data_IF_780031323048
#
_entry.id   IF_780031323048
#
_cell.length_a   1.000
_cell.length_b   1.000
_cell.length_c   1.000
_cell.angle_alpha   90.00
_cell.angle_beta   90.00
_cell.angle_gamma   90.00
#
_symmetry.space_group_name_H-M   'P 1'
#
loop_
_entity.id
_entity.type
_entity.pdbx_description
1 polymer ?
#
# COMPACT_ATOMS: atom_id res chain seq x y z
N UNK A 1 4.37 25.59 -19.78
CA UNK A 1 3.26 26.22 -18.39
C UNK A 1 2.96 27.28 -18.01
N UNK A 2 1.48 27.72 -17.82
CA UNK A 2 1.18 28.88 -17.51
C UNK A 2 0.30 28.80 -16.53
N UNK A 3 0.56 29.74 -15.13
CA UNK A 3 -0.58 29.50 -14.30
C UNK A 3 -1.89 30.55 -14.80
N UNK A 4 -3.13 30.21 -15.13
CA UNK A 4 -3.85 31.16 -15.32
C UNK A 4 -5.12 31.31 -13.85
N UNK A 5 -5.12 32.68 -13.32
CA UNK A 5 -5.84 32.84 -12.46
C UNK A 5 -7.20 33.24 -13.06
N UNK A 6 -7.81 32.57 -13.19
CA UNK A 6 -9.02 32.91 -13.61
C UNK A 6 -10.31 33.14 -12.18
N UNK A 7 -10.58 34.73 -12.84
CA UNK A 7 -11.30 35.50 -12.09
C UNK A 7 -12.69 34.95 -13.15
N UNK A 8 -13.83 34.51 -11.78
CA UNK A 8 -14.66 34.09 -12.61
C UNK A 8 -15.55 35.24 -13.34
N UNK A 9 -15.67 35.20 -14.44
CA UNK A 9 -16.66 35.92 -15.47
C UNK A 9 -17.33 35.37 -15.98
N UNK A 10 -17.52 33.61 -15.88
CA UNK A 10 -18.39 32.99 -16.19
C UNK A 10 -19.89 32.54 -15.40
N UNK A 11 -20.62 31.79 -15.79
CA UNK A 11 -21.56 31.48 -14.66
C UNK A 11 -21.87 29.46 -14.25
N UNK A 12 -21.10 29.12 -15.25
CA UNK A 12 -21.24 27.57 -15.12
C UNK A 12 -19.26 27.74 -14.83
N UNK A 13 -19.75 26.81 -13.29
CA UNK A 13 -19.21 26.52 -11.98
C UNK A 13 -18.28 24.80 -13.11
N UNK A 14 -17.27 24.46 -12.90
CA UNK A 14 -16.96 23.38 -13.21
C UNK A 14 -17.89 22.13 -12.53
N UNK A 15 -17.97 21.24 -12.96
CA UNK A 15 -18.92 19.58 -11.60
C UNK A 15 -18.05 19.55 -10.09
N UNK A 16 -16.61 19.71 -10.42
CA UNK A 16 -15.26 19.65 -9.75
C UNK A 16 -15.30 20.47 -8.76
N UNK A 17 -16.23 22.00 -9.05
CA UNK A 17 -16.20 23.04 -8.03
C UNK A 17 -17.19 23.06 -6.92
N UNK A 18 -16.68 23.58 -5.81
CA UNK A 18 -18.42 24.18 -4.84
C UNK A 18 -19.34 24.84 -5.81
N UNK A 19 -20.72 24.70 -5.47
CA UNK A 19 -21.73 24.77 -6.04
C UNK A 19 -21.99 26.34 -5.64
N UNK A 20 -21.11 27.07 -4.89
CA UNK A 20 -21.35 28.49 -4.38
C UNK A 20 -19.87 29.44 -4.57
N UNK A 21 -19.14 28.63 -5.57
CA UNK A 21 -17.44 29.50 -6.00
C UNK A 21 -17.27 29.45 -4.78
N UNK A 22 -15.44 29.17 -5.54
CA UNK A 22 -14.37 29.64 -3.95
C UNK A 22 -14.09 30.88 -3.61
N UNK A 23 -14.32 31.06 -2.16
CA UNK A 23 -14.17 32.14 -1.49
C UNK A 23 -13.04 32.23 -0.59
N UNK A 24 -12.71 33.51 -0.56
CA UNK A 24 -11.35 34.34 0.40
C UNK A 24 -11.75 33.87 1.82
N UNK A 25 -10.65 33.89 2.56
CA UNK A 25 -10.80 34.25 3.98
C UNK A 25 -12.00 35.03 4.57
N UNK A 26 -12.32 36.18 3.87
CA UNK A 26 -13.45 37.36 4.24
C UNK A 26 -14.74 36.95 3.22
N UNK A 27 -14.61 35.40 3.42
CA UNK A 27 -16.25 35.51 2.40
C UNK A 27 -16.63 35.75 0.85
N UNK A 28 -15.25 36.65 0.38
CA UNK A 28 -16.12 37.20 -1.11
C UNK A 28 -15.49 36.04 -2.06
N UNK A 29 -16.14 35.71 -2.99
CA UNK A 29 -15.78 35.05 -4.10
C UNK A 29 -13.97 35.38 -4.68
N UNK A 30 -13.23 34.81 -4.99
CA UNK A 30 -12.02 34.85 -5.21
C UNK A 30 -11.91 34.02 -6.76
N UNK A 31 -12.66 33.17 -7.20
CA UNK A 31 -12.83 32.31 -8.32
C UNK A 31 -11.77 30.88 -8.17
N UNK A 32 -11.40 30.37 -7.05
CA UNK A 32 -9.86 29.77 -7.25
C UNK A 32 -9.24 29.78 -8.40
N UNK A 33 -8.31 28.82 -8.53
CA UNK A 33 -7.33 28.85 -9.31
C UNK A 33 -7.28 27.63 -10.84
N UNK A 34 -6.84 27.51 -11.47
CA UNK A 34 -6.97 26.61 -12.46
C UNK A 34 -5.40 26.54 -13.39
N UNK A 35 -4.69 25.47 -13.20
CA UNK A 35 -3.64 25.07 -14.18
C UNK A 35 -3.88 24.11 -15.43
N UNK A 36 -2.87 24.52 -16.25
CA UNK A 36 -3.39 24.14 -18.14
C UNK A 36 -2.02 23.93 -18.06
N UNK A 37 -2.36 23.42 -19.18
CA UNK A 37 -0.69 22.85 -19.69
C UNK A 37 -1.33 23.41 -21.26
N UNK A 38 0.10 23.69 -22.03
CA UNK A 38 -0.01 24.24 -23.22
C UNK A 38 1.56 23.49 -23.51
N UNK A 39 1.10 22.95 -24.98
CA UNK A 39 2.44 21.89 -25.77
C UNK A 39 2.17 22.19 -27.18
N UNK A 40 3.61 22.64 -27.70
CA UNK A 40 3.46 22.54 -29.06
C UNK A 40 2.50 21.65 -29.68
N UNK A 41 1.57 22.55 -31.00
CA UNK A 41 0.75 21.37 -31.49
C UNK A 41 -0.06 20.78 -30.75
N UNK A 42 -0.43 20.90 -29.72
CA UNK A 42 -1.78 19.91 -28.76
C UNK A 42 -2.68 21.02 -28.30
N UNK A 43 -3.84 20.53 -27.80
CA UNK A 43 -4.73 21.68 -27.75
C UNK A 43 -4.13 21.72 -26.08
N UNK A 44 -4.63 22.78 -25.20
CA UNK A 44 -4.96 22.64 -23.99
C UNK A 44 -5.79 21.83 -23.64
N UNK A 45 -4.57 21.16 -22.27
CA UNK A 45 -5.50 20.63 -21.35
C UNK A 45 -5.51 21.29 -19.76
N UNK A 46 -6.54 21.28 -18.97
CA UNK A 46 -6.56 21.66 -17.75
C UNK A 46 -6.19 20.47 -17.18
N UNK A 47 -4.82 20.84 -16.04
CA UNK A 47 -4.07 20.08 -14.90
C UNK A 47 -4.72 19.39 -13.89
N UNK A 48 -5.04 21.12 -12.93
CA UNK A 48 -6.07 21.04 -12.04
C UNK A 48 -6.62 22.13 -11.61
N UNK A 49 -7.70 22.22 -10.91
CA UNK A 49 -8.64 23.38 -10.48
C UNK A 49 -9.23 23.15 -9.22
N UNK A 50 -8.78 23.86 -8.17
CA UNK A 50 -8.86 23.85 -7.19
C UNK A 50 -9.63 25.14 -6.36
N UNK A 51 -10.53 25.00 -5.22
CA UNK A 51 -10.71 26.52 -4.52
C UNK A 51 -9.72 26.11 -2.93
N UNK A 52 -8.81 27.29 -2.99
CA UNK A 52 -7.88 27.63 -1.88
C UNK A 52 -8.94 28.14 -0.57
N UNK A 53 -10.04 27.68 -0.50
CA UNK A 53 -11.09 27.93 0.73
C UNK A 53 -11.33 27.01 1.87
N UNK A 54 -9.86 26.46 2.14
CA UNK A 54 -9.27 26.23 3.28
C UNK A 54 -10.24 24.25 3.35
N UNK A 55 -9.20 23.19 3.09
CA UNK A 55 -9.81 21.94 3.06
C UNK A 55 -10.08 21.52 4.69
N UNK A 56 -11.93 21.42 4.87
CA UNK A 56 -12.49 20.67 5.71
C UNK A 56 -13.05 21.91 6.70
N UNK A 57 -13.60 21.22 8.07
CA UNK A 57 -14.13 21.53 8.20
C UNK A 57 -13.83 23.15 9.51
N UNK A 58 -12.48 23.55 9.51
CA UNK A 58 -11.65 24.59 9.97
C UNK A 58 -11.45 25.77 8.91
N UNK A 59 -11.60 25.68 7.81
CA UNK A 59 -11.31 26.59 6.69
C UNK A 59 -9.90 26.83 6.59
N UNK A 60 -8.85 26.01 7.38
CA UNK A 60 -7.25 25.99 6.78
C UNK A 60 -7.06 24.82 6.14
N UNK A 61 -6.49 25.67 4.91
CA UNK A 61 -5.89 24.85 4.52
C UNK A 61 -4.78 25.22 3.10
N UNK A 62 -3.82 24.31 2.44
CA UNK A 62 -3.05 25.38 1.77
C UNK A 62 -2.24 24.30 0.98
N UNK A 63 -2.38 24.82 -0.59
CA UNK A 63 -2.16 24.30 -1.79
C UNK A 63 -0.67 25.00 -2.31
N UNK A 64 0.35 24.58 -2.25
CA UNK A 64 1.55 24.36 -2.76
C UNK A 64 1.37 23.67 -4.13
N UNK A 65 1.94 24.52 -5.50
CA UNK A 65 2.37 23.98 -6.95
C UNK A 65 3.65 24.26 -7.18
N UNK A 66 4.36 22.82 -7.13
CA UNK A 66 6.00 23.21 -8.21
C UNK A 66 6.08 23.03 -9.32
N UNK A 67 6.16 23.41 -10.52
CA UNK A 67 6.73 23.24 -11.43
C UNK A 67 8.26 22.94 -11.76
N UNK A 68 8.44 21.84 -12.45
CA UNK A 68 9.99 21.89 -13.55
C UNK A 68 9.38 20.98 -14.79
N UNK A 69 10.88 20.88 -15.46
CA UNK A 69 11.11 19.67 -16.65
C UNK A 69 10.22 19.10 -16.94
N UNK A 70 8.56 18.93 -17.45
CA UNK A 70 8.23 17.81 -17.40
C UNK A 70 7.63 17.06 -16.54
N UNK A 71 7.38 18.05 -14.78
CA UNK A 71 6.84 17.38 -14.26
C UNK A 71 6.43 18.70 -13.36
N UNK A 72 5.27 18.03 -12.90
CA UNK A 72 4.34 18.69 -11.55
C UNK A 72 4.09 18.29 -9.63
N UNK A 73 4.25 19.40 -8.88
CA UNK A 73 4.32 18.67 -7.73
C UNK A 73 2.97 19.58 -6.77
N UNK A 74 2.13 18.77 -6.64
CA UNK A 74 0.60 19.52 -5.94
C UNK A 74 0.68 19.34 -4.69
N UNK A 75 1.10 19.62 -3.22
CA UNK A 75 0.90 19.95 -2.27
C UNK A 75 -0.55 20.62 -1.73
N UNK A 76 -0.99 19.76 -1.20
CA UNK A 76 -2.53 20.07 -0.13
C UNK A 76 -1.91 19.74 1.08
N UNK A 77 -2.64 20.49 1.98
CA UNK A 77 -2.21 20.54 3.34
C UNK A 77 -3.52 21.06 4.28
N UNK A 78 -3.94 20.43 5.31
CA UNK A 78 -5.18 21.23 6.11
C UNK A 78 -5.13 20.43 7.26
N UNK A 79 -6.59 20.56 7.89
CA UNK A 79 -7.03 20.54 9.17
C UNK A 79 -6.59 20.96 10.53
N UNK A 80 -7.09 20.70 11.60
CA UNK A 80 -6.92 21.20 13.27
C UNK A 80 -6.05 20.79 13.99
N UNK A 81 -6.57 19.83 14.66
CA UNK A 81 -6.08 18.98 15.95
C UNK A 81 -5.25 18.28 14.99
N UNK A 82 -6.05 16.97 14.35
CA UNK A 82 -5.85 16.42 13.16
C UNK A 82 -5.34 17.29 12.04
N UNK A 83 -4.10 16.86 11.59
CA UNK A 83 -3.12 17.55 10.41
C UNK A 83 -3.17 16.32 9.23
N UNK A 84 -2.98 16.62 8.25
CA UNK A 84 -2.82 16.11 7.05
C UNK A 84 -2.27 16.79 6.07
N UNK A 85 -1.48 15.96 5.10
CA UNK A 85 -0.41 16.77 4.18
C UNK A 85 -0.49 15.48 2.86
N UNK A 86 -1.01 15.81 1.56
CA UNK A 86 -1.23 14.97 0.50
C UNK A 86 -0.10 15.46 -0.47
N UNK A 87 0.73 14.78 -1.21
CA UNK A 87 1.52 15.70 -2.34
C UNK A 87 1.44 14.65 -3.52
N UNK A 88 0.94 15.16 -4.41
CA UNK A 88 1.00 14.25 -5.98
C UNK A 88 2.04 14.79 -6.99
N UNK A 89 2.43 14.01 -7.21
CA UNK A 89 3.38 13.96 -8.49
C UNK A 89 3.30 13.69 -9.42
N UNK A 90 3.35 14.74 -11.00
CA UNK A 90 3.03 14.44 -11.89
C UNK A 90 4.05 14.30 -13.13
N UNK A 91 4.03 13.44 -14.27
CA UNK A 91 5.12 13.64 -15.61
C UNK A 91 4.10 14.30 -16.07
N UNK A 92 4.56 15.62 -16.76
CA UNK A 92 3.29 16.04 -17.96
C UNK A 92 3.01 15.73 -19.51
N UNK A 93 4.16 14.42 -19.97
CA UNK A 93 4.41 13.94 -21.42
C UNK A 93 5.18 12.96 -21.32
N UNK A 94 4.51 11.56 -21.76
CA UNK A 94 3.02 11.34 -21.38
C UNK A 94 2.13 11.50 -20.16
N UNK A 95 1.14 12.03 -20.09
CA UNK A 95 0.71 12.64 -18.60
C UNK A 95 0.51 11.18 -17.75
N UNK A 96 1.05 11.16 -16.66
CA UNK A 96 0.95 10.34 -15.57
C UNK A 96 1.30 10.98 -14.48
N UNK A 97 0.35 10.27 -13.03
CA UNK A 97 0.76 10.64 -11.73
C UNK A 97 1.99 9.42 -11.85
N UNK A 98 3.01 10.00 -11.28
CA UNK A 98 4.24 9.21 -10.45
C UNK A 98 4.42 8.64 -9.22
N UNK A 99 3.69 9.25 -8.58
CA UNK A 99 3.64 8.91 -6.99
C UNK A 99 3.02 9.77 -6.14
N UNK A 100 1.96 9.38 -5.08
CA UNK A 100 1.39 10.06 -4.02
C UNK A 100 1.94 9.59 -2.98
N UNK A 101 2.15 10.84 -1.53
CA UNK A 101 2.15 10.62 -0.13
C UNK A 101 1.63 11.11 0.31
N UNK A 102 0.92 10.97 1.13
CA UNK A 102 0.36 11.40 2.28
C UNK A 102 0.33 11.15 3.72
N UNK A 103 -0.09 12.23 4.14
CA UNK A 103 0.16 11.78 6.02
C UNK A 103 -0.74 12.41 6.29
N UNK A 104 -0.65 11.83 7.46
CA UNK A 104 -1.79 12.06 8.53
C UNK A 104 -1.17 11.90 10.21
N UNK A 105 -1.77 13.23 11.02
CA UNK A 105 -0.75 13.01 12.31
C UNK A 105 -1.71 13.84 13.48
N UNK A 106 -1.68 13.51 14.40
CA UNK A 106 -2.23 14.72 15.74
C UNK A 106 -1.27 15.91 16.08
N UNK A 107 -1.82 17.14 16.13
CA UNK A 107 -0.45 17.77 16.39
C UNK A 107 -0.58 18.43 18.17
N UNK A 108 -1.48 17.58 18.58
CA UNK A 108 -1.65 17.47 20.48
C UNK A 108 -1.36 16.58 20.99
N UNK A 109 -1.27 14.86 20.08
CA UNK A 109 -0.95 13.58 20.38
C UNK A 109 0.38 13.24 19.87
N UNK A 110 1.65 12.98 20.35
CA UNK A 110 2.45 12.46 19.98
C UNK A 110 2.26 10.98 18.97
N UNK A 111 2.98 10.59 18.53
CA UNK A 111 3.19 9.14 17.81
C UNK A 111 2.04 8.56 17.36
N UNK A 112 1.35 10.01 16.86
CA UNK A 112 -0.06 9.20 16.14
C UNK A 112 0.41 9.57 14.52
N UNK A 113 1.39 9.54 13.82
CA UNK A 113 1.45 10.10 12.26
C UNK A 113 1.59 8.99 11.69
N UNK A 114 0.96 8.82 10.78
CA UNK A 114 1.05 7.58 9.76
C UNK A 114 1.44 8.54 8.32
N UNK A 115 2.33 7.68 7.51
CA UNK A 115 2.68 8.09 5.97
C UNK A 115 2.44 6.55 5.21
N UNK A 116 1.95 7.26 3.75
CA UNK A 116 1.57 6.07 2.84
C UNK A 116 2.05 6.85 1.61
N UNK A 117 3.12 6.44 1.43
CA UNK A 117 3.65 6.37 0.05
C UNK A 117 3.36 5.32 -1.44
N UNK A 118 2.70 6.19 -2.58
CA UNK A 118 2.76 4.78 -3.31
C UNK A 118 3.73 5.52 -4.56
N UNK A 119 4.48 4.58 -5.06
CA UNK A 119 4.97 4.73 -6.53
C UNK A 119 4.05 3.83 -7.75
N UNK A 120 3.39 4.92 -8.76
CA UNK A 120 2.96 4.17 -9.29
C UNK A 120 3.00 3.47 -10.61
N UNK A 121 4.40 3.81 -11.19
CA UNK A 121 5.61 2.89 -11.89
C UNK A 121 5.81 1.35 -11.49
N UNK A 122 5.66 1.12 -9.90
CA UNK A 122 5.52 -0.14 -9.58
C UNK A 122 4.59 -0.73 -8.44
N UNK A 123 3.47 -0.11 -9.06
CA UNK A 123 2.24 -0.44 -8.11
C UNK A 123 2.84 -0.26 -6.67
N UNK A 124 4.17 0.05 -5.98
CA UNK A 124 4.71 -0.40 -4.77
C UNK A 124 4.15 0.63 -3.47
N UNK A 125 3.37 0.79 -2.53
CA UNK A 125 3.22 0.72 -1.37
C UNK A 125 3.85 0.46 -0.12
N UNK A 126 4.12 1.51 0.30
CA UNK A 126 5.10 1.86 1.86
C UNK A 126 3.77 2.57 2.72
N UNK A 127 3.88 1.92 4.00
CA UNK A 127 3.19 2.94 5.10
C UNK A 127 4.19 2.78 6.55
N UNK A 128 4.64 4.37 7.10
CA UNK A 128 4.94 4.76 8.05
C UNK A 128 4.18 4.71 9.09
N UNK A 129 4.24 4.21 10.18
CA UNK A 129 3.91 4.51 11.42
C UNK A 129 4.63 4.56 12.71
N UNK A 130 4.06 4.68 13.59
CA UNK A 130 4.40 4.56 15.39
C UNK A 130 3.77 3.32 16.03
N UNK A 131 4.61 2.57 16.73
CA UNK A 131 4.08 1.91 17.69
C UNK A 131 3.08 1.94 18.98
N UNK A 132 1.98 2.03 19.08
CA UNK A 132 1.36 2.43 20.25
C UNK A 132 1.73 2.50 21.22
N UNK A 133 1.85 3.47 22.26
CA UNK A 133 2.08 3.63 23.56
C UNK A 133 3.23 3.48 24.41
N UNK A 134 3.96 3.92 22.87
CA UNK A 134 5.70 4.20 23.78
C UNK A 134 5.54 5.71 24.54
N UNK A 135 6.14 5.16 25.82
CA UNK A 135 6.59 6.41 26.58
C UNK A 135 8.02 7.53 25.99
N UNK A 136 8.00 8.56 25.36
CA UNK A 136 8.63 8.94 24.81
C UNK A 136 8.89 10.61 24.65
N UNK A 137 9.49 11.45 24.59
CA UNK A 137 9.20 12.60 24.83
C UNK A 137 7.94 13.35 23.93
N UNK A 138 6.85 14.30 24.37
CA UNK A 138 6.02 14.05 23.30
C UNK A 138 5.51 15.04 22.55
N UNK A 139 7.23 16.04 22.40
CA UNK A 139 7.08 17.06 21.54
C UNK A 139 7.99 16.25 20.17
N UNK A 140 8.46 15.36 19.99
CA UNK A 140 9.94 14.73 19.25
C UNK A 140 9.02 13.89 18.26
N UNK A 141 7.77 13.26 19.18
CA UNK A 141 6.49 12.27 18.12
C UNK A 141 5.85 13.17 17.63
N UNK A 142 5.29 14.83 17.01
CA UNK A 142 4.09 14.95 16.14
C UNK A 142 5.39 15.38 14.99
N UNK A 143 4.57 15.16 14.22
CA UNK A 143 4.18 15.17 12.51
C UNK A 143 4.53 13.64 11.73
N UNK A 144 4.38 13.89 10.79
CA UNK A 144 4.79 12.47 9.67
C UNK A 144 6.10 12.01 9.95
N UNK A 145 5.82 10.52 10.01
CA UNK A 145 6.70 9.61 9.97
C UNK A 145 7.68 10.09 9.14
N UNK A 146 9.09 9.83 8.72
CA UNK A 146 10.10 9.50 7.96
C UNK A 146 11.09 8.63 8.09
N UNK A 147 11.75 8.19 7.23
CA UNK A 147 12.60 6.69 7.06
C UNK A 147 13.80 7.84 8.03
N UNK A 148 13.92 8.75 8.10
CA UNK A 148 15.22 9.24 9.06
C UNK A 148 14.83 9.02 10.47
N UNK A 149 13.66 8.70 10.93
CA UNK A 149 13.26 8.90 11.94
C UNK A 149 13.24 7.75 12.69
N UNK A 150 14.38 6.17 12.06
CA UNK A 150 15.05 5.45 12.08
C UNK A 150 16.33 5.46 13.60
N UNK A 151 16.60 6.40 14.09
CA UNK A 151 17.98 6.14 14.70
C UNK A 151 17.39 7.25 15.97
N UNK A 152 18.19 6.82 17.29
CA UNK A 152 18.95 5.92 17.58
C UNK A 152 18.25 4.62 18.19
N UNK A 153 18.75 3.65 18.60
CA UNK A 153 18.24 2.08 18.71
C UNK A 153 17.08 2.12 19.61
N UNK A 154 16.82 3.03 21.17
CA UNK A 154 15.86 2.94 21.96
C UNK A 154 14.59 3.48 21.12
N UNK A 155 14.65 4.46 19.99
CA UNK A 155 13.43 4.80 19.37
C UNK A 155 12.97 4.01 17.97
N UNK A 156 13.84 2.95 17.71
CA UNK A 156 13.95 2.34 16.63
C UNK A 156 12.44 1.20 17.26
N UNK A 157 12.14 0.88 18.01
CA UNK A 157 11.20 0.24 18.61
C UNK A 157 9.85 0.89 18.42
N UNK A 158 9.25 2.16 17.87
CA UNK A 158 8.38 2.75 17.55
C UNK A 158 7.80 2.95 16.38
N UNK A 159 9.31 3.09 15.48
CA UNK A 159 9.33 3.18 14.12
C UNK A 159 8.85 1.81 13.52
N UNK A 160 7.94 2.10 12.29
CA UNK A 160 7.26 0.63 12.20
C UNK A 160 7.13 1.26 10.54
N UNK A 161 7.30 0.09 9.52
CA UNK A 161 7.56 0.18 8.14
C UNK A 161 6.33 -1.09 7.32
N UNK A 162 5.96 -1.07 6.86
CA UNK A 162 4.71 -2.02 6.28
C UNK A 162 4.95 -1.88 4.74
N UNK A 163 4.99 -2.51 3.74
CA UNK A 163 4.61 -2.86 2.46
C UNK A 163 2.84 -3.42 2.39
N UNK A 164 1.64 -2.26 1.69
CA UNK A 164 0.58 -2.56 1.53
C UNK A 164 0.65 -3.28 0.48
N UNK A 165 -0.66 -4.49 0.25
CA UNK A 165 -0.79 -4.84 -0.64
C UNK A 165 -1.85 -3.88 -1.73
N UNK A 166 -0.85 -3.89 -3.03
CA UNK A 166 -1.67 -2.80 -4.08
C UNK A 166 -2.92 -3.51 -4.07
N UNK A 167 -3.74 -2.60 -4.78
CA UNK A 167 -4.85 -2.94 -5.35
C UNK A 167 -4.79 -2.03 -6.51
N UNK A 168 -5.00 -2.15 -7.66
CA UNK A 168 -4.47 -1.69 -8.97
C UNK A 168 -6.23 -2.04 -9.91
N UNK A 169 -6.22 -1.10 -10.88
CA UNK A 169 -7.27 -0.98 -11.74
C UNK A 169 -6.48 -2.35 -12.76
N UNK A 170 -7.60 -3.38 -13.25
CA UNK A 170 -7.24 -4.11 -14.39
C UNK A 170 -7.96 -4.02 -15.33
N UNK A 171 -6.87 -4.14 -16.13
CA UNK A 171 -7.32 -4.19 -17.90
C UNK A 171 -7.85 -5.31 -18.23
N UNK A 172 -9.18 -5.66 -17.93
CA UNK A 172 -10.06 -7.05 -18.46
C UNK A 172 -9.64 -8.48 -17.91
N UNK A 173 -10.20 -9.34 -18.12
CA UNK A 173 -10.25 -10.25 -17.06
C UNK A 173 -8.65 -10.91 -16.40
N UNK A 174 -8.72 -11.78 -15.41
CA UNK A 174 -7.50 -11.93 -15.24
C UNK A 174 -7.43 -13.58 -15.09
N UNK A 175 -6.88 -14.49 -16.03
CA UNK A 175 -6.95 -15.92 -16.26
C UNK A 175 -6.46 -16.31 -15.20
N UNK A 176 -7.13 -17.74 -14.93
CA UNK A 176 -7.00 -18.44 -13.65
C UNK A 176 -5.39 -18.89 -13.60
N UNK A 177 -4.69 -18.59 -14.64
CA UNK A 177 -3.03 -19.16 -14.38
C UNK A 177 -2.29 -18.25 -14.51
N UNK A 178 -2.89 -16.77 -14.50
CA UNK A 178 -1.73 -15.76 -14.42
C UNK A 178 -1.23 -15.42 -13.45
N UNK A 179 0.06 -14.72 -13.70
CA UNK A 179 1.36 -14.44 -12.98
C UNK A 179 1.07 -13.38 -11.95
N UNK A 180 2.10 -13.00 -10.65
CA UNK A 180 2.21 -11.44 -10.61
C UNK A 180 3.50 -11.06 -11.14
N UNK A 181 3.29 -10.13 -12.57
CA UNK A 181 4.54 -9.14 -12.38
C UNK A 181 5.11 -7.90 -11.49
N UNK A 182 5.33 -7.04 -12.36
CA UNK A 182 5.24 -5.92 -11.52
C UNK A 182 4.10 -5.19 -10.91
N UNK A 183 2.81 -5.88 -10.63
CA UNK A 183 1.50 -4.82 -10.26
C UNK A 183 1.59 -5.56 -9.04
N UNK A 184 2.29 -5.97 -8.42
CA UNK A 184 2.37 -6.83 -6.65
C UNK A 184 3.34 -6.37 -5.84
N UNK A 185 2.92 -6.42 -4.60
CA UNK A 185 3.94 -6.38 -3.51
C UNK A 185 4.86 -7.82 -3.46
N UNK A 186 6.23 -7.41 -3.07
CA UNK A 186 6.98 -8.13 -3.37
C UNK A 186 7.37 -8.34 -1.78
N UNK A 187 8.17 -9.48 -0.99
CA UNK A 187 8.45 -10.30 0.03
C UNK A 187 10.12 -10.74 -0.58
N UNK A 188 11.29 -10.85 0.42
CA UNK A 188 12.10 -12.07 -0.11
C UNK A 188 13.06 -12.03 1.38
N UNK A 189 13.31 -13.47 1.34
CA UNK A 189 13.79 -14.07 3.09
C UNK A 189 15.04 -13.65 2.65
N UNK A 190 15.80 -13.25 2.01
CA UNK A 190 16.96 -12.52 2.34
C UNK A 190 17.05 -10.95 3.35
N UNK A 191 15.67 -10.09 3.07
CA UNK A 191 15.55 -8.98 3.75
C UNK A 191 15.48 -8.11 3.16
N UNK A 192 16.10 -8.17 1.86
CA UNK A 192 15.73 -6.69 0.73
C UNK A 192 14.50 -6.25 0.36
N UNK A 193 13.63 -6.94 0.56
CA UNK A 193 12.09 -6.49 0.57
C UNK A 193 11.53 -7.15 1.65
N UNK A 194 10.32 -6.17 2.32
CA UNK A 194 9.78 -6.47 3.47
C UNK A 194 10.53 -6.75 4.80
N UNK A 195 10.34 -7.65 5.89
CA UNK A 195 11.24 -7.92 7.20
C UNK A 195 11.27 -9.04 7.47
N UNK A 196 12.10 -9.84 8.02
CA UNK A 196 12.64 -11.12 8.37
C UNK A 196 12.36 -10.95 10.21
N UNK A 197 10.99 -11.68 10.29
CA UNK A 197 10.32 -11.90 11.99
C UNK A 197 10.71 -12.94 12.51
N UNK A 198 11.37 -13.84 11.57
CA UNK A 198 11.89 -15.14 12.66
C UNK A 198 12.95 -15.73 11.88
N UNK A 199 13.69 -16.34 12.63
CA UNK A 199 15.18 -17.02 12.09
C UNK A 199 16.21 -16.30 11.38
N UNK A 200 16.79 -16.37 10.80
CA UNK A 200 18.06 -15.33 9.71
C UNK A 200 17.72 -15.25 8.69
N UNK A 201 18.40 -14.07 7.85
CA UNK A 201 18.23 -13.56 6.85
C UNK A 201 18.53 -14.78 5.68
N UNK A 202 18.21 -15.15 4.49
CA UNK A 202 18.80 -15.91 3.53
C UNK A 202 19.74 -14.69 3.00
N UNK A 203 21.03 -15.75 2.39
CA UNK A 203 21.71 -15.64 1.61
C UNK A 203 20.93 -15.48 0.71
N UNK A 204 21.05 -14.39 -0.66
CA UNK A 204 20.72 -13.42 -2.07
C UNK A 204 20.65 -14.47 -2.87
N UNK A 205 19.14 -14.53 -3.09
CA UNK A 205 18.35 -15.74 -4.34
C UNK A 205 18.39 -17.05 -3.51
N UNK A 206 18.77 -17.63 -2.20
CA UNK A 206 18.79 -18.62 -1.51
C UNK A 206 17.59 -19.11 -0.87
N UNK A 207 17.10 -18.20 -0.83
CA UNK A 207 15.51 -18.41 0.57
C UNK A 207 14.57 -17.84 -0.70
N UNK A 208 13.24 -17.87 0.33
CA UNK A 208 12.15 -17.82 -0.44
C UNK A 208 11.72 -16.53 -1.23
N UNK A 209 10.84 -16.25 -2.13
CA UNK A 209 10.44 -15.03 -2.39
C UNK A 209 8.64 -15.06 -2.22
N UNK A 210 7.93 -14.22 -2.27
CA UNK A 210 6.69 -14.04 -2.51
C UNK A 210 6.27 -12.46 -2.81
N UNK A 211 5.38 -12.85 -4.09
CA UNK A 211 4.66 -11.42 -4.65
C UNK A 211 3.23 -11.68 -4.03
N UNK A 212 2.75 -10.46 -4.02
CA UNK A 212 0.90 -10.29 -3.53
C UNK A 212 0.40 -9.30 -4.58
N UNK A 213 -1.00 -9.41 -4.96
CA UNK A 213 -1.64 -8.14 -5.58
C UNK A 213 -3.27 -8.64 -4.94
N UNK A 214 -3.81 -7.63 -4.49
CA UNK A 214 -5.52 -7.96 -4.47
C UNK A 214 -6.21 -7.24 -5.85
N UNK A 215 -7.30 -8.26 -6.18
CA UNK A 215 -7.61 -7.77 -7.14
C UNK A 215 -8.86 -7.14 -7.14
N UNK A 216 -9.22 -7.45 -6.16
CA UNK A 216 -10.59 -6.19 -5.35
C UNK A 216 -10.63 -6.69 -4.02
N UNK A 217 -11.36 -6.03 -3.34
CA UNK A 217 -11.97 -6.19 -1.48
C UNK A 217 -11.94 -7.68 -0.97
N UNK A 218 -11.97 -8.63 -1.95
CA UNK A 218 -12.44 -9.79 -1.27
C UNK A 218 -10.94 -11.18 -1.76
N UNK A 219 -10.29 -10.72 -2.76
CA UNK A 219 -9.55 -11.47 -3.82
C UNK A 219 -7.96 -10.80 -4.03
N UNK A 220 -7.28 -12.00 -3.21
CA UNK A 220 -5.80 -12.34 -3.40
C UNK A 220 -5.27 -13.06 -4.27
N UNK A 221 -3.94 -12.54 -5.06
CA UNK A 221 -3.43 -13.43 -5.88
C UNK A 221 -1.80 -13.33 -5.31
N UNK A 222 -1.38 -14.54 -4.96
CA UNK A 222 -0.31 -14.68 -4.65
C UNK A 222 0.95 -15.55 -5.08
N UNK A 223 1.79 -15.45 -5.66
CA UNK A 223 2.97 -15.94 -6.07
C UNK A 223 4.41 -16.31 -5.26
N UNK A 224 4.67 -17.77 -4.90
CA UNK A 224 5.72 -17.81 -3.87
C UNK A 224 6.26 -18.89 -4.61
N UNK A 225 7.91 -18.61 -4.30
CA UNK A 225 9.13 -19.10 -5.39
C UNK A 225 9.62 -19.90 -3.44
N UNK A 226 9.66 -21.13 -3.25
CA UNK A 226 10.65 -21.43 -2.31
C UNK A 226 11.47 -22.24 -2.69
N UNK A 227 13.08 -22.94 -2.71
CA UNK A 227 13.38 -23.39 -3.11
C UNK A 227 13.57 -24.73 -2.06
N UNK A 228 13.21 -24.45 -1.05
CA UNK A 228 13.45 -25.36 -0.04
C UNK A 228 11.99 -26.05 0.38
N UNK A 229 10.91 -25.81 -0.99
CA UNK A 229 9.51 -26.17 -0.43
C UNK A 229 9.48 -28.01 -0.69
N UNK A 230 10.23 -28.73 -1.15
CA UNK A 230 9.83 -30.31 -1.99
C UNK A 230 10.40 -30.76 -0.10
N UNK A 231 11.46 -30.53 0.61
CA UNK A 231 11.89 -30.77 1.57
C UNK A 231 10.98 -30.31 3.00
N UNK A 232 10.62 -29.18 2.55
CA UNK A 232 10.37 -28.68 3.74
C UNK A 232 9.23 -28.72 4.74
N UNK A 233 8.15 -29.60 4.55
CA UNK A 233 7.35 -30.37 4.68
C UNK A 233 7.58 -32.27 6.05
N UNK A 234 8.70 -32.17 5.30
CA UNK A 234 9.38 -33.54 5.50
C UNK A 234 9.15 -33.80 7.23
N UNK A 235 8.50 -34.58 8.01
CA UNK A 235 8.33 -34.86 9.08
C UNK A 235 8.53 -33.62 10.26
N UNK A 236 7.12 -32.68 9.81
CA UNK A 236 6.42 -31.49 10.02
C UNK A 236 5.60 -32.80 10.96
N UNK A 237 5.17 -31.65 12.46
CA UNK A 237 4.03 -32.37 13.76
C UNK A 237 2.77 -31.18 13.60
N UNK A 238 2.84 -30.59 12.64
CA UNK A 238 1.73 -29.31 12.57
C UNK A 238 2.02 -28.72 11.12
N UNK A 239 1.06 -28.18 10.61
CA UNK A 239 1.34 -27.06 9.61
C UNK A 239 2.32 -25.84 10.03
N UNK A 240 2.61 -25.47 10.37
CA UNK A 240 3.31 -25.01 11.01
C UNK A 240 5.24 -25.08 10.65
N UNK A 241 4.88 -26.54 11.18
CA UNK A 241 6.37 -26.92 10.25
C UNK A 241 6.45 -27.09 8.93
N UNK A 242 5.32 -27.11 8.28
CA UNK A 242 5.37 -26.94 6.44
C UNK A 242 5.45 -25.31 5.78
N UNK A 243 5.96 -25.74 4.57
CA UNK A 243 6.26 -24.44 4.06
C UNK A 243 4.67 -23.69 3.81
N UNK A 244 4.42 -22.41 3.93
CA UNK A 244 3.20 -21.83 3.89
C UNK A 244 3.12 -20.39 3.96
N UNK A 245 2.37 -19.75 3.90
CA UNK A 245 1.62 -18.47 3.90
C UNK A 245 0.53 -18.43 4.63
N UNK A 246 0.84 -17.19 5.87
CA UNK A 246 0.11 -16.82 6.75
C UNK A 246 -0.40 -15.00 6.24
N UNK A 247 -1.71 -15.39 6.58
CA UNK A 247 -2.88 -14.04 6.47
C UNK A 247 -3.23 -13.56 7.93
N UNK A 248 -2.18 -12.22 8.43
CA UNK A 248 -2.74 -11.51 9.43
C UNK A 248 -4.54 -10.71 8.87
N UNK A 249 -5.82 -10.93 9.19
CA UNK A 249 -6.61 -9.56 8.66
C UNK A 249 -7.13 -9.15 10.23
N UNK A 250 -7.89 -8.11 9.82
CA UNK A 250 -8.64 -7.07 10.95
C UNK A 250 -9.66 -8.71 11.73
N UNK A 251 -9.37 -8.68 13.01
CA UNK A 251 -10.22 -9.76 14.14
C UNK A 251 -11.79 -9.18 14.07
N UNK A 252 -12.77 -10.20 14.47
CA UNK A 252 -14.07 -9.42 14.44
C UNK A 252 -14.06 -8.30 15.34
N UNK A 253 -15.10 -7.33 15.56
CA UNK A 253 -14.68 -6.65 16.75
C UNK A 253 -15.38 -6.88 18.10
N UNK A 254 -15.91 -8.03 18.52
CA UNK A 254 -16.11 -8.60 19.45
C UNK A 254 -14.92 -9.56 19.79
N UNK A 255 -13.91 -9.66 19.26
CA UNK A 255 -13.13 -10.33 19.36
C UNK A 255 -12.02 -9.74 20.56
N UNK A 256 -11.07 -10.68 21.44
CA UNK A 256 -10.35 -9.80 22.73
C UNK A 256 -8.99 -10.07 21.95
N UNK A 257 -8.40 -10.62 20.32
CA UNK A 257 -7.45 -9.98 19.75
C UNK A 257 -8.27 -8.85 18.46
N UNK A 258 -7.13 -8.06 17.85
CA UNK A 258 -7.93 -7.16 17.07
C UNK A 258 -7.34 -7.77 15.73
N UNK A 259 -7.20 -8.92 15.84
CA UNK A 259 -6.47 -9.28 14.14
C UNK A 259 -6.65 -10.75 14.49
N UNK A 260 -6.93 -11.36 13.20
CA UNK A 260 -7.14 -13.43 12.73
C UNK A 260 -6.36 -13.32 11.81
N UNK A 261 -5.70 -14.43 12.30
CA UNK A 261 -4.52 -15.60 11.34
C UNK A 261 -5.58 -16.33 10.87
N UNK A 262 -4.53 -17.14 9.71
CA UNK A 262 -4.74 -18.20 8.58
C UNK A 262 -3.68 -18.54 8.53
N UNK A 263 -3.06 -19.80 8.29
CA UNK A 263 -2.21 -20.56 7.45
C UNK A 263 -2.48 -21.06 6.16
N UNK A 264 -1.61 -20.96 5.05
CA UNK A 264 -2.58 -21.65 4.24
C UNK A 264 -1.07 -22.26 3.28
N UNK A 265 -0.81 -23.54 3.62
CA UNK A 265 0.21 -24.21 2.65
C UNK A 265 0.24 -23.86 1.67
N UNK A 266 1.50 -24.67 1.16
CA UNK A 266 1.56 -24.65 -0.74
C UNK A 266 0.65 -25.85 -1.92
N UNK A 267 0.09 -26.46 -0.85
CA UNK A 267 -1.40 -27.52 -1.68
C UNK A 267 -2.30 -26.72 -1.36
N UNK A 268 -2.65 -25.55 -1.05
CA UNK A 268 -4.09 -24.95 -0.95
C UNK A 268 -5.05 -24.96 0.60
N UNK A 269 -4.34 -25.80 1.29
CA UNK A 269 -5.20 -26.33 2.67
C UNK A 269 -4.87 -24.97 3.54
N UNK A 270 -6.58 -24.77 3.77
CA UNK A 270 -6.25 -23.12 5.06
C UNK A 270 -6.79 -24.06 6.30
N UNK A 271 -5.72 -23.38 7.17
CA UNK A 271 -5.41 -23.72 8.93
C UNK A 271 -6.16 -22.35 9.66
N UNK A 272 -6.78 -22.32 11.04
CA UNK A 272 -6.91 -21.66 11.42
C UNK A 272 -6.19 -21.20 12.45
N UNK A 273 -5.51 -20.50 12.50
CA UNK A 273 -4.27 -19.60 13.63
C UNK A 273 -4.89 -18.63 15.29
N UNK A 274 -4.41 -18.12 15.17
CA UNK A 274 -5.56 -17.01 16.51
C UNK A 274 -6.12 -16.68 16.12
N UNK A 275 -7.68 -16.33 16.81
CA UNK A 275 -8.91 -15.35 16.78
C UNK A 275 -9.87 -16.34 15.61
N UNK A 276 -10.48 -15.40 14.96
CA UNK A 276 -11.45 -16.21 14.17
C UNK A 276 -11.57 -15.33 12.72
N UNK A 277 -11.05 -15.63 11.97
CA UNK A 277 -10.59 -15.35 10.49
C UNK A 277 -12.05 -15.79 9.15
N UNK A 278 -12.36 -15.19 8.27
CA UNK A 278 -12.93 -15.64 7.18
C UNK A 278 -11.89 -16.62 6.52
N UNK A 279 -12.91 -17.17 6.31
CA UNK A 279 -11.78 -18.81 5.90
C UNK A 279 -11.89 -18.45 4.01
N UNK A 280 -10.65 -18.54 2.78
CA UNK A 280 -11.29 -17.91 1.55
C UNK A 280 -11.23 -19.01 1.01
N UNK A 281 -12.04 -19.28 0.04
CA UNK A 281 -11.73 -20.77 -1.34
C UNK A 281 -10.18 -20.25 -1.64
N UNK A 282 -9.20 -21.48 -1.82
CA UNK A 282 -8.18 -21.17 -2.39
C UNK A 282 -7.86 -21.90 -3.39
N UNK A 283 -7.50 -21.81 -4.82
CA UNK A 283 -7.11 -22.32 -6.01
C UNK A 283 -6.15 -22.23 -6.00
N UNK A 284 -5.11 -24.00 -6.29
CA UNK A 284 -3.64 -23.70 -6.75
C UNK A 284 -2.96 -23.98 -8.11
N UNK A 285 -2.16 -23.52 -8.25
CA UNK A 285 -1.60 -23.67 -9.42
C UNK A 285 0.11 -24.07 -9.43
N UNK A 286 0.76 -24.30 -10.30
CA UNK A 286 2.53 -23.97 -10.94
C UNK A 286 1.84 -23.01 -11.56
N UNK A 287 3.53 -22.24 -11.43
CA UNK A 287 3.72 -21.25 -12.88
C UNK A 287 5.31 -20.70 -13.03
N UNK A 288 5.74 -19.49 -13.89
CA UNK A 288 6.88 -19.71 -13.68
C UNK A 288 6.76 -17.86 -13.47
N UNK A 289 7.70 -17.98 -13.01
CA UNK A 289 8.14 -15.54 -12.30
C UNK A 289 8.83 -15.05 -13.09
N UNK A 290 9.03 -14.32 -13.75
CA UNK A 290 10.08 -12.98 -14.71
C UNK A 290 11.34 -13.67 -14.56
N UNK A 291 11.82 -14.62 -13.62
CA UNK A 291 13.30 -15.22 -13.63
C UNK A 291 13.37 -16.51 -14.12
N UNK A 292 12.32 -16.91 -15.08
CA UNK A 292 12.11 -18.60 -15.28
C UNK A 292 12.19 -19.39 -14.55
N UNK A 293 11.92 -18.97 -13.02
CA UNK A 293 11.95 -19.66 -11.63
C UNK A 293 10.14 -20.32 -11.02
N UNK A 294 10.47 -21.97 -11.20
CA UNK A 294 8.81 -22.17 -10.61
C UNK A 294 8.82 -21.44 -9.18
N UNK A 295 7.08 -21.21 -9.43
CA UNK A 295 6.25 -20.59 -8.45
C UNK A 295 5.14 -21.48 -8.21
N UNK A 296 5.15 -21.58 -6.38
CA UNK A 296 3.43 -22.11 -6.18
C UNK A 296 2.85 -20.67 -6.46
N UNK A 297 1.42 -20.73 -7.28
CA UNK A 297 0.52 -19.56 -7.26
C UNK A 297 -0.70 -19.83 -6.04
N UNK A 298 -1.06 -18.88 -5.71
CA UNK A 298 -2.12 -18.94 -4.59
C UNK A 298 -3.15 -18.18 -4.85
N UNK A 299 -4.61 -18.51 -5.67
CA UNK A 299 -5.45 -17.51 -5.78
C UNK A 299 -6.46 -17.61 -5.08
N UNK A 300 -6.80 -16.75 -3.69
CA UNK A 300 -7.80 -16.71 -2.99
C UNK A 300 -9.05 -15.61 -2.75
N UNK A 301 -10.36 -16.18 -2.54
CA UNK A 301 -10.88 -15.62 -2.70
C UNK A 301 -12.59 -16.00 -1.65
N UNK A 302 -12.19 -14.36 -0.61
CA UNK A 302 -13.23 -14.79 0.53
C UNK A 302 -15.08 -14.34 -0.15
N UNK A 303 -15.59 -14.98 0.70
CA UNK A 303 -16.80 -14.86 0.86
C UNK A 303 -17.71 -13.10 1.02
N UNK A 304 -17.05 -12.45 1.52
CA UNK A 304 -17.50 -10.79 2.31
C UNK A 304 -16.78 -9.90 1.21
N UNK A 305 -17.37 -9.30 0.19
CA UNK A 305 -17.12 -8.33 -0.97
C UNK A 305 -15.45 -6.97 -0.26
N UNK A 306 -15.67 -6.93 1.40
CA UNK A 306 -15.12 -6.02 1.72
C UNK A 306 -13.79 -6.80 3.14
N UNK A 307 -13.40 -8.44 2.86
CA UNK A 307 -12.81 -8.94 3.82
C UNK A 307 -11.46 -8.98 3.88
N UNK A 308 -11.05 -7.69 2.66
CA UNK A 308 -9.85 -7.05 2.98
C UNK A 308 -9.70 -6.10 3.53
N UNK A 309 -10.19 -5.03 4.23
CA UNK A 309 -10.90 -3.59 3.84
C UNK A 309 -9.86 -3.27 5.12
N UNK A 310 -10.03 -4.15 6.28
CA UNK A 310 -10.03 -4.20 7.92
C UNK A 310 -7.91 -3.96 8.04
N UNK A 311 -7.10 -4.21 6.85
CA UNK A 311 -6.42 -4.50 7.28
C UNK A 311 -5.58 -6.11 6.87
N UNK A 312 -4.16 -5.81 6.14
CA UNK A 312 -3.62 -7.11 5.75
C UNK A 312 -2.37 -7.49 5.70
N UNK A 313 -1.70 -8.28 6.77
CA UNK A 313 -0.14 -8.48 6.69
C UNK A 313 -0.06 -9.97 5.99
N UNK A 314 1.20 -9.98 5.18
CA UNK A 314 1.43 -11.42 4.49
C UNK A 314 2.35 -11.42 5.19
N UNK A 315 2.67 -12.79 5.47
CA UNK A 315 3.65 -13.39 5.90
C UNK A 315 4.16 -14.69 5.15
N UNK A 316 5.35 -14.90 4.45
CA UNK A 316 5.64 -16.41 4.43
C UNK A 316 6.74 -17.15 5.36
N UNK A 317 6.47 -18.37 5.27
CA UNK A 317 6.90 -19.45 6.48
C UNK A 317 8.04 -20.27 5.41
N UNK A 318 9.05 -20.17 5.56
CA UNK A 318 10.10 -21.14 4.98
C UNK A 318 10.00 -22.20 5.95
N UNK A 319 10.30 -23.13 5.52
CA UNK A 319 10.08 -24.73 6.36
C UNK A 319 11.60 -25.42 5.46
N UNK A 320 12.21 -26.08 6.77
CA UNK A 320 13.27 -27.29 6.50
C UNK A 320 13.22 -28.69 7.12
N UNK A 321 12.80 -29.70 7.03
CA UNK A 321 13.01 -31.13 7.83
C UNK A 321 12.06 -30.60 8.78
N UNK A 322 10.93 -30.29 8.28
CA UNK A 322 9.40 -30.06 9.40
C UNK A 322 9.48 -29.03 10.50
N UNK A 323 10.76 -28.19 10.43
CA UNK A 323 10.59 -26.57 11.26
C UNK A 323 10.58 -26.09 10.68
N UNK A 324 10.07 -24.88 10.84
CA UNK A 324 10.32 -23.72 10.59
C UNK A 324 11.50 -22.80 10.92
N UNK A 325 12.25 -22.35 9.42
CA UNK A 325 13.20 -21.75 9.62
C UNK A 325 13.52 -20.34 9.23
N UNK A 326 13.17 -19.82 8.58
CA UNK A 326 12.01 -18.72 8.74
C UNK A 326 11.13 -17.73 8.78
N UNK A 327 11.11 -16.71 8.71
CA UNK A 327 9.59 -15.81 8.53
C UNK A 327 9.88 -14.79 7.90
N UNK A 328 9.37 -14.31 6.90
CA UNK A 328 9.11 -13.54 5.99
C UNK A 328 8.25 -12.39 5.90
N UNK A 329 7.74 -10.62 6.23
CA UNK A 329 6.44 -10.52 6.05
C UNK A 329 6.44 -8.88 5.76
N UNK A 330 5.55 -8.87 5.05
CA UNK A 330 4.96 -7.03 4.69
C UNK A 330 4.97 -6.37 5.58
N UNK A 331 5.10 -6.70 6.87
CA UNK A 331 4.73 -5.49 8.40
C UNK A 331 5.59 -6.08 9.08
N UNK A 332 6.27 -5.33 10.40
CA UNK A 332 6.76 -6.06 11.86
C UNK A 332 5.51 -6.94 12.32
N UNK A 333 5.91 -8.00 12.89
CA UNK A 333 4.79 -8.63 13.80
C UNK A 333 6.15 -9.34 15.23
N UNK A 334 4.93 -8.66 16.37
CA UNK A 334 5.90 -9.36 17.59
C UNK A 334 5.09 -10.00 18.33
N UNK A 335 5.41 -11.52 18.84
CA UNK A 335 4.55 -12.61 18.86
C UNK A 335 3.51 -12.65 18.47
N UNK A 336 3.45 -13.31 17.20
CA UNK A 336 1.85 -13.10 16.67
C UNK A 336 0.96 -12.05 16.81
N UNK A 337 1.94 -10.52 16.80
CA UNK A 337 0.67 -10.02 16.59
C UNK A 337 1.29 -8.39 15.28
N UNK A 338 0.63 -8.32 14.62
CA UNK A 338 1.17 -7.55 13.69
C UNK A 338 0.86 -6.04 14.58
N UNK A 339 2.25 -5.19 14.27
CA UNK A 339 2.30 -3.86 14.79
C UNK A 339 1.75 -2.80 14.03
N UNK A 340 1.72 -3.40 12.87
CA UNK A 340 1.11 -2.34 11.72
C UNK A 340 0.20 -3.13 10.82
N UNK A 341 -0.78 -3.12 10.63
CA UNK A 341 -1.60 -3.46 9.14
C UNK A 341 -2.53 -2.93 8.56
N UNK A 342 -1.66 -2.35 7.58
CA UNK A 342 -2.20 -1.91 6.51
C UNK A 342 -3.31 -2.18 5.69
N UNK A 343 -4.82 -1.75 5.42
CA UNK A 343 -5.36 -2.32 4.36
C UNK A 343 -4.70 -1.84 3.07
N UNK A 344 -5.01 -3.28 2.12
CA UNK A 344 -4.57 -3.07 0.71
C UNK A 344 -4.81 -1.68 0.16
N UNK A 345 -4.35 -1.02 -0.53
CA UNK A 345 -4.51 0.48 -1.16
C UNK A 345 -4.63 0.29 -2.68
N UNK A 346 -5.95 0.67 -2.55
CA UNK A 346 -6.21 1.27 -4.24
C UNK A 346 -4.85 2.37 -5.08
N UNK A 347 -4.03 1.22 -6.07
CA UNK A 347 -3.20 2.82 -6.70
C UNK A 347 -3.70 3.36 -7.92
N UNK A 348 -3.75 4.19 -8.59
CA UNK A 348 -3.67 4.82 -9.97
C UNK A 348 -2.99 4.34 -10.85
N UNK A 349 -2.94 3.35 -10.68
CA UNK A 349 -2.08 2.68 -11.68
C UNK A 349 -3.08 1.13 -12.47
N UNK A 350 -3.24 0.78 -13.83
CA UNK A 350 -3.66 0.10 -14.60
C UNK A 350 -2.73 -1.24 -14.73
N UNK A 351 -3.41 -2.38 -14.54
CA UNK A 351 -2.50 -3.16 -14.53
C UNK A 351 -2.78 -4.38 -15.88
N UNK A 352 -2.15 -5.28 -16.59
CA UNK A 352 -2.76 -5.56 -17.58
C UNK A 352 -1.90 -7.17 -17.66
N UNK A 353 -2.55 -8.15 -18.92
CA UNK A 353 -1.66 -9.25 -18.43
C UNK A 353 -0.67 -9.23 -20.11
N UNK A 354 0.70 -9.08 -19.22
CA UNK A 354 1.36 -9.28 -20.59
C UNK A 354 2.66 -10.65 -19.78
N UNK A 355 2.88 -11.44 -20.87
CA UNK A 355 3.51 -12.46 -20.92
C UNK A 355 2.97 -13.28 -19.47
N UNK A 356 1.43 -13.60 -19.69
CA UNK A 356 0.81 -14.11 -18.62
C UNK A 356 1.16 -13.86 -17.80
N UNK A 357 1.39 -12.58 -17.14
CA UNK A 357 1.50 -11.74 -15.80
C UNK A 357 1.09 -10.29 -15.50
N UNK A 358 0.16 -10.47 -14.42
CA UNK A 358 0.02 -8.74 -13.86
C UNK A 358 1.20 -8.26 -14.11
N UNK A 359 1.62 -7.04 -14.87
CA UNK A 359 2.35 -5.82 -15.40
C UNK A 359 1.66 -4.56 -15.52
N UNK A 360 2.28 -3.68 -14.92
CA UNK A 360 1.91 -1.98 -15.12
C UNK A 360 1.58 -1.59 -16.19
N UNK A 361 0.78 -1.61 -16.84
CA UNK A 361 0.47 -0.93 -18.38
C UNK A 361 0.85 0.57 -18.14
N UNK A 362 1.19 1.08 -18.98
CA UNK A 362 1.53 2.45 -18.81
C UNK A 362 -0.12 2.95 -18.98
N UNK A 363 -0.12 4.31 -17.99
CA UNK A 363 -0.78 4.90 -17.70
C UNK A 363 -1.83 5.64 -19.02
N UNK A 364 -2.97 5.48 -19.49
CA UNK A 364 -3.71 6.20 -20.71
C UNK A 364 -3.48 7.33 -20.38
#
# INVERSE_FOLDING_TARGET
MIELRLGLSEPVLPDDMPAEGCLDADGNRDGGSEWHLLADGKPERRLLAFCNDGYGASGVGDDEIMVSDNHLTHIRSGGSAWRWVETHNYQLSPALVTGIDSCNYSNIEAWTGTRLSIDTATAGVTVLGYRAGGDGDNEAGIGCPTESDALPIAEKMRFLKALAVPVPAIAGPVPADAGIGTCGVAISADGSAGTVIHGIAAAPGRGAELRAVALDGRSLLIDVRDPLAGSGGQGAKSWVGQPHVELYLKGAEDSPKPFAQLGITLDGQVHAGVGKAAVPVVAVSRGIDEKNRDVTRLRLRFAAEDALAGGLVIVYSEAEKGRQLRLTSTAPVERLTPLLAPAPTAVPTTCAIADGRLTVSGLD
#
